data_IF_544446959034
#
_entry.id   IF_544446959034
#
_cell.length_a   1.000
_cell.length_b   1.000
_cell.length_c   1.000
_cell.angle_alpha   90.00
_cell.angle_beta   90.00
_cell.angle_gamma   90.00
#
_symmetry.space_group_name_H-M   'P 1'
#
loop_
_entity.id
_entity.type
_entity.pdbx_description
1 polymer ?
#
# COMPACT_ATOMS: atom_id res chain seq x y z
N UNK A 1 -5.23 -4.01 13.27
CA UNK A 1 -3.27 -3.71 13.97
C UNK A 1 -2.81 -3.28 12.84
N UNK A 2 -2.20 -1.85 13.05
CA UNK A 2 -1.14 -1.74 12.41
C UNK A 2 0.50 -1.67 13.16
N UNK A 3 0.85 -2.57 13.13
CA UNK A 3 2.25 -2.91 13.56
C UNK A 3 3.46 -3.00 12.69
N UNK A 4 4.26 -1.25 12.34
CA UNK A 4 5.21 -1.42 11.75
C UNK A 4 6.63 -1.23 12.43
N UNK A 5 7.82 -2.79 12.09
CA UNK A 5 6.76 -4.00 11.92
C UNK A 5 7.42 -4.97 12.45
N UNK A 6 6.80 -5.82 12.87
CA UNK A 6 7.24 -7.08 13.51
C UNK A 6 8.44 -7.69 13.10
N UNK A 7 9.81 -7.40 13.74
CA UNK A 7 10.93 -7.33 13.66
C UNK A 7 11.64 -6.91 12.69
N UNK A 8 11.19 -5.32 12.79
CA UNK A 8 11.81 -3.84 11.87
C UNK A 8 10.65 -2.43 13.02
N UNK A 9 11.98 -1.65 12.63
CA UNK A 9 11.46 -0.28 13.42
C UNK A 9 12.50 0.51 12.45
N UNK A 10 11.51 1.77 12.04
CA UNK A 10 11.99 2.74 11.47
C UNK A 10 12.44 4.21 12.33
N UNK A 11 12.27 3.93 13.30
CA UNK A 11 11.88 4.89 14.89
C UNK A 11 13.93 5.34 14.88
N UNK A 12 14.85 4.34 14.58
CA UNK A 12 16.03 4.26 14.68
C UNK A 12 16.32 3.73 16.52
N UNK A 13 14.93 3.42 16.99
CA UNK A 13 15.70 2.78 18.53
C UNK A 13 16.02 0.96 18.68
N UNK A 14 16.87 0.84 19.05
CA UNK A 14 16.94 -0.52 19.15
C UNK A 14 16.22 -1.28 19.71
N UNK A 15 15.19 -0.72 20.22
CA UNK A 15 14.09 -1.33 21.38
C UNK A 15 12.51 -1.70 21.06
N UNK A 16 12.56 -0.83 20.30
CA UNK A 16 11.11 -0.91 19.31
C UNK A 16 10.65 -2.45 18.73
N UNK A 17 11.57 -3.27 18.53
CA UNK A 17 11.60 -4.51 17.81
C UNK A 17 12.57 -5.44 18.68
N UNK A 18 11.86 -6.89 18.41
CA UNK A 18 13.25 -8.10 18.68
C UNK A 18 12.77 -9.03 17.14
N UNK A 19 13.99 -8.91 16.82
CA UNK A 19 14.13 -9.70 15.16
C UNK A 19 13.59 -11.07 15.70
N UNK A 20 14.24 -11.62 16.60
CA UNK A 20 14.07 -13.55 17.09
C UNK A 20 12.85 -13.39 17.16
N UNK A 21 11.80 -13.09 17.57
CA UNK A 21 10.54 -13.17 18.17
C UNK A 21 9.25 -12.88 17.83
N UNK A 22 9.30 -11.21 17.30
CA UNK A 22 8.63 -10.58 16.96
C UNK A 22 7.25 -10.96 15.87
N UNK A 23 7.90 -11.54 14.81
CA UNK A 23 7.09 -11.86 14.09
C UNK A 23 6.18 -13.29 14.13
N UNK A 24 6.75 -14.00 15.07
CA UNK A 24 6.13 -15.26 15.66
C UNK A 24 5.12 -14.67 16.55
N UNK A 25 5.21 -13.55 17.30
CA UNK A 25 4.29 -12.85 18.34
C UNK A 25 3.69 -12.70 17.90
N UNK A 26 3.22 -11.69 16.63
CA UNK A 26 2.46 -11.15 15.70
C UNK A 26 1.33 -12.55 15.31
N UNK A 27 1.95 -13.48 15.01
CA UNK A 27 0.89 -15.07 14.99
C UNK A 27 0.25 -14.84 15.99
N UNK A 28 0.62 -14.91 17.06
CA UNK A 28 0.32 -15.44 18.47
C UNK A 28 -0.73 -14.31 18.56
N UNK A 29 -0.52 -12.75 18.96
CA UNK A 29 -1.63 -12.22 19.08
C UNK A 29 -2.82 -12.03 18.44
N UNK A 30 -2.47 -12.32 16.91
CA UNK A 30 -3.73 -12.24 15.66
C UNK A 30 -4.46 -13.69 15.95
N UNK A 31 -4.01 -14.37 16.21
CA UNK A 31 -4.45 -15.85 16.68
C UNK A 31 -5.09 -15.54 17.88
N UNK A 32 -5.03 -15.01 19.32
CA UNK A 32 -5.49 -14.67 20.39
C UNK A 32 -6.59 -14.02 20.47
N UNK A 33 -5.84 -12.31 19.55
CA UNK A 33 -7.51 -11.77 18.87
C UNK A 33 -8.69 -12.35 18.59
N UNK A 34 -8.17 -13.38 17.41
CA UNK A 34 -9.52 -14.03 16.85
C UNK A 34 -10.19 -14.92 17.52
N UNK A 35 -9.14 -15.80 18.62
CA UNK A 35 -9.66 -16.43 19.48
C UNK A 35 -10.87 -15.46 20.54
N UNK A 36 -10.16 -14.37 21.25
CA UNK A 36 -10.88 -13.71 21.96
C UNK A 36 -12.66 -13.17 21.54
N UNK A 37 -12.21 -12.33 20.34
CA UNK A 37 -13.40 -11.64 20.11
C UNK A 37 -14.29 -12.60 18.60
N UNK A 38 -13.79 -13.63 18.65
CA UNK A 38 -14.51 -14.81 17.79
C UNK A 38 -14.70 -13.82 16.38
N UNK A 39 -16.30 -13.83 15.87
CA UNK A 39 -16.71 -13.94 14.12
C UNK A 39 -16.92 -12.73 14.35
N UNK A 40 -17.20 -11.92 15.86
CA UNK A 40 -18.61 -10.70 15.67
C UNK A 40 -17.66 -9.64 14.95
N UNK A 41 -16.44 -9.18 15.09
CA UNK A 41 -15.56 -8.07 14.89
C UNK A 41 -14.72 -8.58 13.59
N UNK A 42 -14.72 -7.62 12.80
CA UNK A 42 -13.67 -7.88 12.34
C UNK A 42 -12.05 -7.57 12.26
N UNK A 43 -11.14 -8.62 11.88
CA UNK A 43 -9.44 -8.25 12.80
C UNK A 43 -9.05 -8.48 11.47
N UNK A 44 -7.95 -7.39 10.94
CA UNK A 44 -7.33 -6.79 10.11
C UNK A 44 -6.20 -6.07 10.61
N UNK A 45 -5.28 -6.60 9.58
CA UNK A 45 -3.74 -5.55 9.69
C UNK A 45 -3.69 -4.51 8.43
N UNK A 46 -2.84 -3.66 8.66
CA UNK A 46 -2.17 -3.24 7.95
C UNK A 46 -0.57 -3.95 7.66
N UNK A 47 -0.81 -4.65 6.19
CA UNK A 47 0.48 -5.20 5.51
C UNK A 47 1.61 -4.92 5.11
N UNK A 48 2.85 -5.25 5.20
CA UNK A 48 4.38 -4.98 4.75
C UNK A 48 3.80 -5.16 3.06
N UNK A 49 5.00 -5.28 2.05
CA UNK A 49 4.75 -5.49 0.71
C UNK A 49 5.47 -6.80 0.22
N UNK A 50 5.95 -7.48 1.51
CA UNK A 50 6.57 -8.73 1.34
C UNK A 50 6.11 -9.99 2.64
N UNK A 51 6.42 -11.12 2.32
CA UNK A 51 6.92 -12.37 3.90
C UNK A 51 7.23 -12.20 3.87
N UNK A 52 7.78 -12.89 5.33
CA UNK A 52 8.71 -12.93 6.16
C UNK A 52 9.95 -13.28 5.44
N UNK A 53 10.91 -12.56 6.06
CA UNK A 53 12.28 -12.94 5.50
C UNK A 53 13.29 -13.12 6.68
N UNK A 54 14.22 -14.34 6.48
CA UNK A 54 15.04 -14.42 7.20
C UNK A 54 16.58 -13.43 7.53
N UNK A 55 16.67 -13.13 8.53
CA UNK A 55 17.92 -12.71 8.84
C UNK A 55 18.81 -12.89 9.78
N UNK A 56 20.19 -12.26 10.12
CA UNK A 56 21.10 -12.69 11.13
C UNK A 56 20.06 -12.39 12.63
N UNK A 57 19.70 -13.45 13.40
CA UNK A 57 19.14 -13.32 14.52
C UNK A 57 17.80 -13.31 14.32
N UNK A 58 17.34 -13.75 13.03
CA UNK A 58 15.63 -14.06 12.97
C UNK A 58 15.20 -13.75 12.35
N UNK A 59 13.67 -13.65 12.14
CA UNK A 59 13.06 -13.15 10.84
C UNK A 59 12.70 -11.60 11.17
N UNK A 60 12.09 -11.02 9.81
CA UNK A 60 11.30 -9.73 9.60
C UNK A 60 10.18 -9.81 9.21
N UNK A 61 8.90 -8.92 8.83
CA UNK A 61 8.03 -7.87 8.16
C UNK A 61 6.97 -9.15 9.10
N UNK A 62 6.16 -10.24 8.09
CA UNK A 62 4.70 -11.02 8.59
C UNK A 62 5.26 -11.75 7.70
N UNK A 63 4.72 -12.92 8.63
CA UNK A 63 4.50 -14.46 8.59
C UNK A 63 3.14 -14.90 7.85
N UNK A 64 3.14 -14.19 6.65
CA UNK A 64 1.56 -14.03 6.02
C UNK A 64 0.78 -15.21 5.74
N UNK A 65 1.59 -16.55 5.54
CA UNK A 65 0.91 -18.05 5.71
C UNK A 65 0.25 -18.04 6.91
N UNK A 66 1.00 -17.89 8.16
CA UNK A 66 0.73 -18.33 9.52
C UNK A 66 -0.74 -17.17 9.86
N UNK A 67 -0.70 -15.96 9.65
CA UNK A 67 -2.00 -15.06 10.02
C UNK A 67 -3.44 -14.97 9.03
N UNK A 68 -2.88 -15.67 7.88
CA UNK A 68 -4.40 -15.92 7.24
C UNK A 68 -5.26 -16.44 7.31
N UNK A 69 -5.22 -17.22 8.30
CA UNK A 69 -6.34 -17.83 9.08
C UNK A 69 -7.52 -17.30 9.72
N UNK A 70 -6.36 -16.25 10.80
CA UNK A 70 -7.22 -15.65 11.89
C UNK A 70 -7.72 -14.17 11.27
N UNK A 71 -7.32 -13.73 10.06
CA UNK A 71 -7.86 -11.97 10.08
C UNK A 71 -9.15 -12.41 8.99
N UNK A 72 -9.72 -11.21 8.45
CA UNK A 72 -10.85 -11.38 7.35
C UNK A 72 -10.59 -10.68 6.64
N UNK A 73 -9.61 -9.67 6.25
CA UNK A 73 -8.27 -9.31 5.49
C UNK A 73 -7.11 -8.56 5.69
N UNK A 74 -6.18 -8.13 4.87
CA UNK A 74 -4.98 -7.25 5.07
C UNK A 74 -5.29 -6.21 4.06
N UNK A 75 -4.89 -4.97 4.43
CA UNK A 75 -4.74 -3.77 3.98
C UNK A 75 -3.49 -3.45 3.56
N UNK A 76 -3.19 -3.95 2.19
CA UNK A 76 -1.30 -4.28 1.80
C UNK A 76 -0.88 -2.58 1.56
N UNK A 77 -0.23 -2.15 2.50
CA UNK A 77 0.48 -0.57 2.29
C UNK A 77 1.32 -0.93 0.60
N UNK A 78 0.64 -0.57 -0.37
CA UNK A 78 1.37 -0.72 -1.75
C UNK A 78 1.58 0.48 -2.55
N UNK A 79 2.07 1.51 -1.25
CA UNK A 79 2.68 2.82 -1.65
C UNK A 79 3.57 2.97 -1.18
N UNK A 80 4.40 3.99 -1.07
CA UNK A 80 5.94 4.41 -0.58
C UNK A 80 7.22 2.64 -1.44
N UNK A 81 6.83 2.36 -2.23
CA UNK A 81 7.12 1.12 -2.82
C UNK A 81 8.74 1.80 -3.62
N UNK A 82 8.58 3.28 -4.16
CA UNK A 82 10.13 3.51 -4.68
C UNK A 82 9.79 5.32 -4.11
N UNK A 83 10.99 6.50 -4.98
CA UNK A 83 10.53 7.68 -4.53
C UNK A 83 11.02 8.23 -6.08
N UNK A 84 10.94 9.26 -6.32
CA UNK A 84 11.86 10.01 -7.20
C UNK A 84 12.91 9.75 -7.83
N UNK A 85 13.20 9.30 -8.92
CA UNK A 85 12.56 9.31 -10.45
C UNK A 85 11.76 8.61 -10.23
N UNK A 86 11.37 7.49 -9.42
CA UNK A 86 10.20 6.26 -9.70
C UNK A 86 9.28 6.68 -9.67
N UNK A 87 7.81 5.33 -9.35
CA UNK A 87 6.69 5.82 -9.06
C UNK A 87 6.29 4.81 -7.61
N UNK A 88 6.29 6.02 -6.66
CA UNK A 88 5.75 5.15 -5.41
C UNK A 88 5.04 4.14 -5.37
N UNK A 89 3.84 4.24 -6.00
CA UNK A 89 2.60 3.34 -6.16
C UNK A 89 2.36 3.11 -7.62
N UNK A 90 3.58 2.27 -8.57
CA UNK A 90 3.63 2.10 -9.19
C UNK A 90 2.45 0.74 -9.56
N UNK A 91 1.42 0.69 -10.51
CA UNK A 91 0.95 -0.56 -10.57
C UNK A 91 2.13 -1.90 -11.15
N UNK A 92 2.80 -1.45 -12.12
CA UNK A 92 3.92 -2.11 -12.55
C UNK A 92 5.10 -1.17 -13.18
N UNK A 93 6.29 -1.56 -12.08
CA UNK A 93 7.56 -1.24 -12.77
C UNK A 93 8.63 -2.05 -12.25
N UNK A 94 8.92 -2.86 -13.69
CA UNK A 94 10.51 -3.63 -13.06
C UNK A 94 11.55 -3.14 -12.74
N UNK A 95 11.73 -1.83 -12.79
CA UNK A 95 12.55 -1.25 -12.78
C UNK A 95 12.68 -0.32 -11.37
N UNK A 96 11.53 -0.07 -10.69
CA UNK A 96 11.58 0.27 -9.35
C UNK A 96 11.98 -1.01 -8.41
N UNK A 97 11.97 -0.35 -7.04
CA UNK A 97 12.74 -1.39 -5.80
C UNK A 97 11.51 -2.19 -5.41
N UNK A 98 10.33 -1.47 -5.64
CA UNK A 98 8.75 -2.77 -5.51
C UNK A 98 8.16 -2.32 -6.46
N UNK A 99 6.66 -2.71 -6.44
CA UNK A 99 5.38 -2.25 -7.01
C UNK A 99 4.02 -2.99 -6.75
N UNK A 100 2.91 -2.52 -6.99
CA UNK A 100 2.07 -3.32 -6.37
C UNK A 100 1.61 -4.85 -7.37
N UNK A 101 2.12 -5.07 -8.24
CA UNK A 101 1.89 -6.34 -8.78
C UNK A 101 2.78 -7.24 -7.96
N UNK A 102 4.17 -6.77 -7.57
CA UNK A 102 5.41 -7.81 -6.65
C UNK A 102 4.55 -7.51 -5.76
N UNK A 103 4.15 -6.96 -4.83
CA UNK A 103 3.57 -6.77 -3.64
C UNK A 103 2.41 -7.54 -3.34
N UNK A 104 1.96 -7.57 -4.45
CA UNK A 104 0.16 -8.12 -3.93
C UNK A 104 0.69 -10.25 -4.46
N UNK A 105 1.62 -10.27 -5.50
CA UNK A 105 2.43 -11.73 -5.48
C UNK A 105 2.69 -12.40 -4.41
N UNK A 106 3.90 -11.73 -3.63
CA UNK A 106 4.44 -11.71 -2.48
C UNK A 106 3.47 -13.05 -1.33
N UNK A 107 2.15 -12.19 -0.86
CA UNK A 107 1.04 -12.31 -0.40
C UNK A 107 -0.11 -13.53 -1.15
N UNK A 108 -0.01 -13.62 -2.15
CA UNK A 108 -0.38 -15.00 -3.08
C UNK A 108 0.17 -16.06 -3.17
N UNK A 109 1.61 -15.93 -3.37
CA UNK A 109 2.68 -17.29 -2.84
C UNK A 109 2.76 -17.63 -1.57
N UNK A 110 2.57 -16.14 -0.91
CA UNK A 110 2.50 -16.93 0.64
C UNK A 110 1.38 -17.53 1.09
N UNK A 111 -0.02 -17.55 0.06
CA UNK A 111 -0.94 -18.71 0.40
C UNK A 111 -2.16 -17.56 0.70
N UNK A 112 -2.10 -16.20 0.85
CA UNK A 112 -2.64 -15.78 1.57
C UNK A 112 -4.20 -15.38 0.40
N UNK A 113 -5.17 -15.95 0.93
CA UNK A 113 -6.14 -15.97 -0.54
C UNK A 113 -6.21 -14.35 -0.94
N UNK A 114 -7.04 -14.33 -2.34
CA UNK A 114 -6.79 -13.11 -3.01
C UNK A 114 -8.15 -12.22 -2.46
N UNK A 115 -9.42 -12.94 -2.43
CA UNK A 115 -10.36 -12.52 -1.76
C UNK A 115 -10.34 -11.93 -0.32
N UNK A 116 -9.16 -12.25 0.65
CA UNK A 116 -8.51 -11.40 1.62
C UNK A 116 -7.42 -10.45 1.18
N UNK A 117 -7.56 -9.88 0.06
CA UNK A 117 -6.07 -8.45 0.09
C UNK A 117 -6.90 -7.74 -0.74
N UNK A 118 -6.88 -6.46 0.09
CA UNK A 118 -7.13 -5.32 -0.23
C UNK A 118 -5.79 -4.15 -0.62
N UNK A 119 -5.96 -3.50 -1.63
CA UNK A 119 -4.41 -2.91 -2.07
C UNK A 119 -4.48 -1.30 -1.74
N UNK A 120 -3.90 -0.88 -1.30
CA UNK A 120 -3.21 0.56 -0.61
C UNK A 120 -3.30 1.58 -1.75
N UNK A 121 -3.72 2.60 -1.63
CA UNK A 121 -3.74 3.58 -2.88
C UNK A 121 -3.29 5.02 -1.77
N UNK A 122 -2.37 5.72 -2.19
CA UNK A 122 -1.26 6.68 -1.61
C UNK A 122 -2.43 8.00 -2.22
N UNK A 123 -3.06 8.95 -1.29
CA UNK A 123 -3.38 10.32 -1.33
C UNK A 123 -2.65 11.56 -0.98
N UNK A 124 -1.27 11.21 -1.60
CA UNK A 124 0.10 12.19 -1.58
C UNK A 124 1.32 11.33 -2.72
N UNK A 125 1.66 12.07 -3.34
CA UNK A 125 2.82 11.88 -3.95
C UNK A 125 4.61 11.78 -2.92
N UNK A 126 5.14 10.78 -3.61
CA UNK A 126 6.50 11.21 -3.19
C UNK A 126 7.37 11.90 -4.32
N UNK A 127 7.97 12.79 -3.10
CA UNK A 127 9.76 13.18 -4.02
C UNK A 127 11.01 12.49 -3.25
N UNK A 128 10.86 12.36 -2.14
CA UNK A 128 12.01 11.09 -1.59
C UNK A 128 11.29 10.00 -0.58
N UNK A 129 12.21 9.50 -0.33
CA UNK A 129 11.67 8.34 1.06
C UNK A 129 11.25 9.44 2.34
N UNK A 130 11.76 10.56 2.83
CA UNK A 130 11.43 10.99 3.62
C UNK A 130 10.42 12.54 3.08
N UNK A 131 10.12 12.62 1.83
CA UNK A 131 9.42 13.86 1.59
C UNK A 131 8.36 12.88 0.55
N UNK A 132 7.05 13.64 1.00
CA UNK A 132 5.95 13.63 0.60
C UNK A 132 5.18 14.71 0.53
N UNK A 133 3.91 15.01 -0.54
CA UNK A 133 2.99 15.91 -0.61
C UNK A 133 1.75 15.57 -1.10
N UNK A 134 1.13 15.86 -0.26
CA UNK A 134 -0.52 15.36 -0.33
C UNK A 134 -1.30 16.21 -1.58
N UNK A 135 -2.21 15.21 -2.21
CA UNK A 135 -2.71 15.36 -3.56
C UNK A 135 -3.21 16.82 -3.31
N UNK A 136 -4.11 16.75 -2.79
CA UNK A 136 -4.27 18.45 -2.70
C UNK A 136 -3.15 19.71 -2.77
N UNK A 137 -2.36 19.10 -2.43
CA UNK A 137 -1.20 20.04 -2.45
C UNK A 137 -0.17 20.29 -3.90
N UNK A 138 -0.66 18.83 -4.17
CA UNK A 138 0.02 18.91 -5.89
C UNK A 138 -0.87 19.70 -6.89
N UNK A 139 -2.23 19.61 -6.26
CA UNK A 139 -3.03 20.81 -7.21
C UNK A 139 -2.98 21.84 -7.38
N UNK A 140 -2.15 22.81 -6.04
CA UNK A 140 -1.71 23.70 -5.80
C UNK A 140 -0.47 23.99 -6.51
N UNK A 141 0.17 23.61 -7.34
CA UNK A 141 1.82 23.56 -7.64
C UNK A 141 1.86 24.60 -8.64
N UNK A 142 2.36 25.67 -8.70
CA UNK A 142 2.77 26.51 -9.87
C UNK A 142 3.02 26.46 -11.08
N UNK A 143 1.90 26.51 -12.29
CA UNK A 143 1.73 25.65 -13.69
C UNK A 143 3.38 26.36 -14.39
N UNK A 144 3.86 27.09 -13.87
CA UNK A 144 4.87 27.44 -14.34
C UNK A 144 5.92 27.44 -14.40
N UNK A 145 6.29 26.19 -12.96
CA UNK A 145 7.25 25.32 -12.71
C UNK A 145 6.73 23.99 -12.97
N UNK A 146 5.64 23.79 -12.68
CA UNK A 146 5.42 21.98 -12.38
C UNK A 146 4.17 21.42 -13.58
N UNK A 147 4.76 20.83 -14.29
CA UNK A 147 3.86 19.94 -14.82
C UNK A 147 3.28 19.16 -14.06
N UNK A 148 1.92 19.18 -13.77
CA UNK A 148 1.01 17.42 -12.73
C UNK A 148 0.22 16.86 -14.20
N UNK A 149 0.00 15.64 -13.73
CA UNK A 149 -0.48 14.36 -14.74
C UNK A 149 0.18 14.33 -15.66
N UNK A 150 1.35 14.18 -15.90
CA UNK A 150 2.25 13.54 -16.96
C UNK A 150 2.17 12.01 -16.54
N UNK A 151 2.04 11.04 -17.60
CA UNK A 151 1.09 9.88 -17.82
C UNK A 151 2.30 8.64 -18.02
N UNK A 152 2.72 7.94 -17.17
CA UNK A 152 3.69 6.82 -17.64
C UNK A 152 2.46 5.48 -17.75
N UNK A 153 2.36 4.85 -19.30
CA UNK A 153 1.51 3.79 -19.26
C UNK A 153 2.34 2.26 -19.22
N UNK A 154 3.50 2.51 -18.88
CA UNK A 154 4.12 1.20 -18.69
C UNK A 154 3.45 0.87 -17.18
N UNK A 155 3.87 2.19 -16.15
CA UNK A 155 3.53 1.89 -14.96
C UNK A 155 2.24 2.24 -14.43
N UNK A 156 1.33 2.49 -15.61
CA UNK A 156 -0.28 3.09 -15.26
C UNK A 156 -0.41 4.05 -14.19
N UNK A 157 0.67 4.94 -14.01
CA UNK A 157 0.60 5.84 -12.73
C UNK A 157 0.97 7.47 -13.33
N UNK A 158 0.44 8.54 -12.63
CA UNK A 158 0.79 9.84 -13.10
C UNK A 158 1.49 10.34 -12.34
N UNK A 159 2.69 11.39 -12.39
CA UNK A 159 3.55 12.38 -12.05
C UNK A 159 3.83 13.42 -12.57
N UNK A 160 4.25 14.12 -11.62
CA UNK A 160 4.46 15.55 -11.58
C UNK A 160 5.80 15.66 -12.27
N UNK A 161 6.29 16.81 -12.91
CA UNK A 161 7.79 17.44 -13.28
C UNK A 161 7.91 18.57 -12.76
N UNK A 162 9.28 18.85 -12.20
CA UNK A 162 9.36 20.29 -12.07
C UNK A 162 10.16 20.75 -12.95
N UNK A 163 10.18 21.79 -13.81
CA UNK A 163 11.08 22.06 -14.63
C UNK A 163 11.89 21.18 -15.58
N UNK A 164 10.88 20.25 -15.97
CA UNK A 164 11.20 19.19 -17.22
C UNK A 164 11.82 17.88 -16.09
N UNK A 165 12.19 18.05 -14.89
CA UNK A 165 12.80 16.96 -14.20
C UNK A 165 11.48 16.06 -13.36
N UNK A 166 11.81 15.07 -13.57
CA UNK A 166 10.92 14.42 -12.20
C UNK A 166 10.58 14.36 -11.12
N UNK A 167 9.33 15.12 -10.14
CA UNK A 167 9.65 15.53 -9.18
C UNK A 167 8.88 14.46 -8.00
N UNK A 168 7.48 13.84 -8.10
CA UNK A 168 6.76 12.86 -7.47
C UNK A 168 5.91 12.13 -8.31
N UNK A 169 5.80 10.95 -7.77
CA UNK A 169 4.65 10.34 -8.57
C UNK A 169 3.49 10.19 -7.28
N UNK A 170 2.14 10.16 -7.89
CA UNK A 170 1.30 9.78 -7.26
C UNK A 170 0.45 8.92 -7.48
N UNK A 171 -1.07 8.97 -7.40
CA UNK A 171 -2.41 8.64 -7.55
C UNK A 171 -3.36 9.84 -8.24
N UNK A 172 -4.28 9.59 -9.01
CA UNK A 172 -5.12 10.23 -9.54
C UNK A 172 -6.28 9.10 -10.06
N UNK A 173 -7.31 10.10 -10.36
CA UNK A 173 -8.62 8.81 -10.78
C UNK A 173 -8.76 7.96 -12.06
N UNK A 174 -7.61 8.54 -12.65
CA UNK A 174 -7.17 7.24 -13.88
C UNK A 174 -6.49 6.31 -13.28
N UNK A 175 -5.37 6.30 -12.45
CA UNK A 175 -4.47 5.28 -11.73
C UNK A 175 -5.86 4.42 -10.83
N UNK A 176 -6.21 5.04 -10.06
CA UNK A 176 -7.34 4.20 -9.08
C UNK A 176 -8.38 3.48 -10.30
N UNK A 177 -8.53 3.70 -11.12
CA UNK A 177 -9.39 3.09 -12.08
C UNK A 177 -9.24 1.41 -12.65
N UNK A 178 -7.82 2.02 -13.15
CA UNK A 178 -6.76 1.20 -13.30
C UNK A 178 -6.19 0.23 -12.56
N UNK A 179 -6.39 0.65 -11.42
CA UNK A 179 -6.30 -0.54 -10.10
C UNK A 179 -6.91 -1.18 -9.65
N UNK A 180 -8.65 -0.29 -9.41
CA UNK A 180 -9.79 -0.95 -9.20
C UNK A 180 -10.06 -1.76 -9.82
N UNK A 181 -10.01 -1.77 -11.60
CA UNK A 181 -10.17 -2.45 -12.56
C UNK A 181 -9.12 -4.25 -12.61
N UNK A 182 -8.12 -3.99 -12.07
CA UNK A 182 -7.39 -5.02 -11.52
C UNK A 182 -7.38 -5.69 -10.54
N UNK A 183 -7.66 -5.20 -9.15
CA UNK A 183 -8.37 -5.61 -8.53
C UNK A 183 -9.88 -6.98 -8.38
N UNK A 184 -10.55 -6.29 -8.92
CA UNK A 184 -11.67 -6.85 -9.13
C UNK A 184 -11.27 -8.08 -10.13
N UNK A 185 -10.84 -7.56 -11.05
CA UNK A 185 -9.92 -8.82 -11.85
C UNK A 185 -9.37 -10.20 -11.51
N UNK A 186 -8.53 -9.99 -10.61
CA UNK A 186 -8.13 -10.42 -9.42
C UNK A 186 -8.88 -11.24 -8.73
N UNK A 187 -9.99 -10.68 -8.42
CA UNK A 187 -10.82 -11.51 -7.04
C UNK A 187 -10.24 -10.66 -5.90
N UNK A 188 -9.47 -9.93 -5.62
CA UNK A 188 -9.08 -9.08 -4.79
C UNK A 188 -10.33 -8.47 -4.24
N UNK A 189 -10.43 -8.14 -2.24
CA UNK A 189 -11.85 -7.63 -1.83
C UNK A 189 -11.74 -6.25 -2.14
N UNK A 190 -10.68 -5.00 -2.73
CA UNK A 190 -10.93 -4.50 -2.94
C UNK A 190 -9.97 -3.21 -2.76
N UNK A 191 -10.42 -1.72 -2.45
CA UNK A 191 -8.89 -0.95 -2.30
C UNK A 191 -9.29 0.08 -1.02
N UNK A 192 -7.89 0.25 -0.63
CA UNK A 192 -7.90 1.17 1.16
C UNK A 192 -6.99 2.43 0.18
N UNK A 193 -7.06 3.21 1.10
CA UNK A 193 -6.38 4.51 0.77
C UNK A 193 -5.99 4.84 2.07
N UNK A 194 -4.23 5.64 2.19
CA UNK A 194 -4.10 6.49 3.45
C UNK A 194 -3.60 8.07 2.51
N UNK A 195 -4.13 9.07 2.90
CA UNK A 195 -5.37 9.08 4.15
C UNK A 195 -6.29 10.07 3.28
N UNK A 196 -7.72 10.45 4.31
CA UNK A 196 -8.35 11.19 4.06
C UNK A 196 -8.49 12.46 3.20
N UNK A 197 -7.14 13.12 4.60
CA UNK A 197 -6.78 14.59 4.38
C UNK A 197 -5.91 14.72 3.33
N UNK A 198 -5.36 13.95 2.86
CA UNK A 198 -4.44 14.09 1.20
C UNK A 198 -5.58 14.46 0.24
N UNK A 199 -7.06 13.97 0.20
CA UNK A 199 -7.93 14.53 -0.88
C UNK A 199 -7.91 15.70 -1.15
N UNK A 200 -8.48 16.56 -2.25
CA UNK A 200 -9.27 17.77 -2.22
C UNK A 200 -10.47 17.92 -1.51
N UNK A 201 -11.13 19.15 -1.83
CA UNK A 201 -12.20 19.33 -1.59
C UNK A 201 -13.18 18.60 -2.29
N UNK A 202 -13.10 18.64 -3.00
CA UNK A 202 -14.36 17.71 -4.18
C UNK A 202 -14.11 16.54 -3.61
N UNK A 203 -13.30 15.73 -3.04
CA UNK A 203 -13.02 14.23 -2.73
C UNK A 203 -13.36 13.46 -4.29
N UNK A 204 -11.61 13.99 -4.88
CA UNK A 204 -11.73 13.22 -6.52
C UNK A 204 -11.73 11.96 -6.15
N UNK A 205 -10.44 11.56 -4.95
CA UNK A 205 -9.34 10.34 -5.02
C UNK A 205 -10.40 9.66 -4.53
N UNK A 206 -11.37 9.85 -2.51
CA UNK A 206 -12.20 8.52 -2.35
C UNK A 206 -13.23 8.73 -3.20
N UNK A 207 -13.65 9.51 -4.19
CA UNK A 207 -15.11 9.45 -4.99
C UNK A 207 -14.16 8.36 -5.88
N UNK A 208 -12.84 8.52 -6.84
CA UNK A 208 -12.66 7.66 -7.73
C UNK A 208 -12.63 5.98 -6.93
N UNK A 209 -11.88 5.95 -5.69
CA UNK A 209 -11.99 4.44 -4.88
C UNK A 209 -13.00 4.06 -4.70
N UNK A 210 -14.15 4.62 -4.37
CA UNK A 210 -15.69 4.38 -4.44
C UNK A 210 -15.88 4.18 -5.65
N UNK A 211 -15.89 4.71 -6.78
CA UNK A 211 -16.68 4.35 -8.37
C UNK A 211 -15.53 2.95 -8.75
N UNK A 212 -14.34 2.57 -8.41
CA UNK A 212 -13.56 1.71 -8.84
C UNK A 212 -14.18 0.24 -8.55
N UNK A 213 -14.48 0.22 -7.17
CA UNK A 213 -14.53 -1.19 -6.51
C UNK A 213 -16.46 -1.30 -6.50
N UNK A 214 -17.14 -0.17 -6.52
CA UNK A 214 -18.68 0.03 -6.29
C UNK A 214 -19.21 -0.27 -7.65
N UNK A 215 -18.74 -0.76 -8.55
CA UNK A 215 -19.10 -0.84 -9.55
C UNK A 215 -20.55 -2.09 -9.65
N UNK A 216 -21.67 -1.32 -9.91
CA UNK A 216 -22.97 -2.13 -9.77
C UNK A 216 -22.88 -3.59 -10.28
N UNK A 217 -23.07 -4.84 -9.25
CA UNK A 217 -23.10 -6.10 -9.44
C UNK A 217 -24.22 -5.91 -10.68
N UNK A 218 -24.77 -5.91 -12.07
CA UNK A 218 -25.34 -5.41 -13.08
C UNK A 218 -25.04 -6.92 -13.77
#
# INVERSE_FOLDING_TARGET
MDWEFPGLSWSGDPNAYDVAVDVANHVLLMRQLRETLGNQYLLTYAGYCMDKQPIAGGWRYIDIAAVASYVDFVNIMTYDLDAAPHHQSALYDPSAASDCTRAVQAYLNAGMPANKLVLGIPFYGRHSWTEAINYKKILELDPRSYKIDNWDNAASAPYVTYNGVYYCGYDNEKSIGVKGDWVLGKGMKGLMFWDYDGDDNQGTLRKAVWKSVMKSKK
#
